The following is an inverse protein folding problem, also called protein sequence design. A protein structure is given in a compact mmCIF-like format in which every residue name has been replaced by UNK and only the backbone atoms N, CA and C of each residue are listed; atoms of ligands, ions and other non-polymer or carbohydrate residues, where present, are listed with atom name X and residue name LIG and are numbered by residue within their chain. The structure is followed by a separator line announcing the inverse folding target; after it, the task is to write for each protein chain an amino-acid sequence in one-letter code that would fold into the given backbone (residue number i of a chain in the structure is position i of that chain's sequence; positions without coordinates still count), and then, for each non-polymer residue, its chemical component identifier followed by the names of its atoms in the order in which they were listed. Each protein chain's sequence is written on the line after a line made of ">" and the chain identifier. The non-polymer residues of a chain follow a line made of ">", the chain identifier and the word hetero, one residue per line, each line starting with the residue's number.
data_IF_022986819137
#
_entry.id   IF_022986819137
#
_cell.length_a   1.000
_cell.length_b   1.000
_cell.length_c   1.000
_cell.angle_alpha   90.00
_cell.angle_beta   90.00
_cell.angle_gamma   90.00
#
_symmetry.space_group_name_H-M   'P 1'
#
loop_
_entity.id
_entity.type
_entity.pdbx_description
1 polymer ?
#
# COMPACT_ATOMS: atom_id res chain seq x y z
N UNK A 1 14.64 21.88 35.54
CA UNK A 1 15.86 21.54 36.30
C UNK A 1 16.75 21.97 35.65
N UNK A 2 18.58 22.29 36.92
CA UNK A 2 19.35 22.95 36.35
C UNK A 2 20.28 22.18 35.51
N UNK A 3 20.61 23.11 34.34
CA UNK A 3 21.39 21.88 33.71
C UNK A 3 22.74 21.63 33.85
N UNK A 4 23.42 20.89 33.35
CA UNK A 4 25.12 20.68 34.29
C UNK A 4 25.76 21.02 33.13
N UNK A 5 26.99 21.43 32.90
CA UNK A 5 27.77 21.91 31.70
C UNK A 5 28.90 20.47 31.70
N UNK A 6 28.69 20.07 29.97
CA UNK A 6 29.40 19.17 29.60
C UNK A 6 30.54 19.80 29.17
N UNK A 7 31.41 19.24 28.83
CA UNK A 7 32.64 19.37 27.68
C UNK A 7 33.04 18.06 27.26
N UNK A 8 32.70 18.30 26.14
CA UNK A 8 32.82 17.42 25.01
C UNK A 8 33.83 17.97 23.86
N UNK A 9 34.92 16.85 23.01
CA UNK A 9 35.48 17.12 21.69
C UNK A 9 34.54 16.42 20.83
N UNK A 10 34.55 17.16 19.88
CA UNK A 10 33.96 16.89 18.76
C UNK A 10 34.85 16.76 17.58
N UNK A 11 34.95 15.88 16.30
CA UNK A 11 35.46 15.95 14.82
C UNK A 11 35.16 17.42 14.71
N UNK A 12 35.82 18.05 13.48
CA UNK A 12 35.35 19.11 12.87
C UNK A 12 34.14 18.94 12.08
N UNK A 13 33.91 18.26 11.38
CA UNK A 13 32.79 17.75 10.60
C UNK A 13 31.14 17.31 11.20
N UNK A 14 31.69 16.85 12.62
CA UNK A 14 30.26 16.80 13.71
C UNK A 14 30.12 18.23 14.16
N UNK A 15 31.10 19.08 14.23
CA UNK A 15 30.60 20.41 14.74
C UNK A 15 30.20 20.99 13.80
N UNK A 16 30.96 21.20 12.63
CA UNK A 16 30.04 21.98 11.06
C UNK A 16 28.51 21.30 11.09
N UNK A 17 28.36 19.97 10.84
CA UNK A 17 26.82 19.62 11.53
C UNK A 17 25.92 20.23 12.52
N UNK A 18 26.34 20.31 13.55
CA UNK A 18 25.73 20.67 14.93
C UNK A 18 25.52 22.18 14.78
N UNK A 19 26.77 22.91 13.99
CA UNK A 19 26.30 24.62 13.71
C UNK A 19 25.48 24.85 12.81
N UNK A 20 25.48 23.55 11.27
CA UNK A 20 24.68 24.30 10.50
C UNK A 20 22.88 23.87 10.81
N UNK A 21 23.22 22.60 11.62
CA UNK A 21 21.44 22.58 12.31
C UNK A 21 20.76 23.80 13.22
N UNK A 22 22.10 23.75 13.92
CA UNK A 22 21.79 25.11 14.85
C UNK A 22 21.40 26.74 14.18
N UNK A 23 21.60 26.98 13.30
CA UNK A 23 21.27 27.95 12.04
C UNK A 23 19.67 28.55 11.95
N UNK A 24 19.29 28.04 12.26
CA UNK A 24 17.41 27.79 12.38
C UNK A 24 17.30 28.81 13.98
N UNK A 25 16.02 30.15 13.28
CA UNK A 25 15.82 31.03 14.37
C UNK A 25 15.36 29.94 15.91
N UNK A 26 15.42 30.11 16.74
CA UNK A 26 15.28 29.69 17.94
C UNK A 26 16.00 27.89 18.56
N UNK A 27 16.81 27.85 18.23
CA UNK A 27 17.49 26.50 17.96
C UNK A 27 19.02 26.65 18.85
N UNK A 28 19.52 26.52 19.93
CA UNK A 28 20.60 26.69 20.50
C UNK A 28 21.48 25.29 20.30
N UNK A 29 23.08 25.22 20.30
CA UNK A 29 23.96 24.31 19.98
C UNK A 29 23.60 23.14 20.93
N UNK A 30 23.56 23.88 22.06
CA UNK A 30 23.29 22.98 23.79
C UNK A 30 21.92 22.32 23.93
N UNK A 31 20.71 23.34 23.20
CA UNK A 31 18.91 22.40 23.28
C UNK A 31 19.35 20.99 21.99
N UNK A 32 20.14 21.59 20.82
CA UNK A 32 20.36 20.42 19.84
C UNK A 32 21.15 18.82 20.55
N UNK A 33 22.36 19.51 20.64
CA UNK A 33 22.82 18.07 21.32
C UNK A 33 22.20 17.72 22.83
N UNK A 34 21.31 18.03 23.82
CA UNK A 34 20.36 18.18 25.08
C UNK A 34 19.55 16.87 24.12
N UNK A 35 18.88 17.55 23.23
CA UNK A 35 17.61 17.05 22.42
C UNK A 35 18.49 15.38 21.52
N UNK A 36 19.37 15.58 21.04
CA UNK A 36 20.10 14.48 20.25
C UNK A 36 20.60 13.50 21.64
N UNK A 37 21.00 13.98 22.46
CA UNK A 37 22.01 12.68 23.70
C UNK A 37 20.28 11.57 24.04
N UNK A 38 18.93 12.88 24.22
CA UNK A 38 18.04 12.41 25.50
C UNK A 38 17.30 11.47 24.22
N UNK A 39 17.82 11.70 23.15
CA UNK A 39 16.84 10.60 21.93
C UNK A 39 17.78 9.60 21.57
N UNK A 40 18.75 9.55 22.01
CA UNK A 40 19.92 8.32 22.12
C UNK A 40 19.58 7.93 23.54
N UNK A 41 19.49 7.92 24.55
CA UNK A 41 19.51 7.39 25.63
C UNK A 41 17.15 7.10 25.57
N UNK A 42 16.76 7.29 24.92
CA UNK A 42 15.29 6.77 24.53
C UNK A 42 14.82 5.43 24.51
N UNK A 43 14.78 4.29 25.20
CA UNK A 43 14.46 2.98 24.92
C UNK A 43 13.32 2.75 24.25
N UNK A 44 12.29 3.65 24.08
CA UNK A 44 11.27 3.17 23.44
C UNK A 44 11.07 3.75 22.29
N UNK A 45 12.06 4.53 21.91
CA UNK A 45 12.28 5.25 20.39
C UNK A 45 13.71 3.89 19.56
N UNK A 46 14.08 3.48 19.92
CA UNK A 46 14.57 1.88 19.42
C UNK A 46 13.81 0.67 19.12
N UNK A 47 12.51 0.83 19.86
CA UNK A 47 11.87 -0.15 19.81
C UNK A 47 10.60 -0.34 19.25
N UNK A 48 10.71 1.00 19.38
CA UNK A 48 8.79 1.64 18.66
C UNK A 48 9.27 1.97 16.77
N UNK A 49 9.98 2.83 16.86
CA UNK A 49 10.34 2.33 15.16
C UNK A 49 10.74 1.63 14.86
N UNK A 50 11.36 0.66 14.70
CA UNK A 50 11.70 -1.05 14.45
C UNK A 50 10.32 -1.58 14.27
N UNK A 51 9.80 -1.58 15.69
CA UNK A 51 8.70 -2.64 15.89
C UNK A 51 7.78 -2.12 14.86
N UNK A 52 7.68 -0.41 14.70
CA UNK A 52 5.82 -0.13 14.02
C UNK A 52 6.48 -0.56 12.27
N UNK A 53 7.74 -0.85 12.05
CA UNK A 53 8.13 -1.30 10.82
C UNK A 53 7.90 -2.56 10.81
N UNK A 54 8.65 -3.09 11.16
CA UNK A 54 8.10 -4.54 11.20
C UNK A 54 6.70 -5.23 11.39
N UNK A 55 5.84 -4.73 11.87
CA UNK A 55 4.16 -4.86 12.25
C UNK A 55 4.02 -4.37 10.49
N UNK A 56 4.07 -3.69 10.32
CA UNK A 56 3.52 -2.69 8.76
C UNK A 56 4.10 -4.09 7.92
N UNK A 57 5.14 -4.40 7.98
CA UNK A 57 5.77 -5.22 6.97
C UNK A 57 5.17 -6.73 7.05
N UNK A 58 4.97 -7.21 8.40
CA UNK A 58 4.16 -8.44 8.34
C UNK A 58 2.38 -8.29 8.06
N UNK A 59 2.19 -7.31 7.87
CA UNK A 59 0.80 -6.67 7.61
C UNK A 59 0.46 -6.96 6.45
N UNK A 60 1.71 -6.86 5.62
CA UNK A 60 1.92 -6.46 3.94
C UNK A 60 2.17 -7.83 3.68
N UNK A 61 3.12 -8.65 3.76
CA UNK A 61 3.28 -10.20 4.06
C UNK A 61 1.65 -10.95 3.80
N UNK A 62 0.65 -10.55 4.72
CA UNK A 62 -0.37 -11.34 4.88
C UNK A 62 -0.92 -10.99 3.86
N UNK A 63 -1.65 -9.40 3.07
CA UNK A 63 -1.90 -9.17 2.38
C UNK A 63 -1.72 -10.08 0.96
N UNK A 64 0.07 -9.79 0.79
CA UNK A 64 0.47 -10.42 -0.29
C UNK A 64 0.27 -12.05 -0.41
N UNK A 65 0.00 -12.79 0.69
CA UNK A 65 -0.62 -13.86 0.85
C UNK A 65 -2.15 -14.24 0.08
N UNK A 66 -2.63 -13.63 0.67
CA UNK A 66 -3.81 -13.37 0.45
C UNK A 66 -4.26 -12.62 -1.29
N UNK A 67 -3.58 -11.86 -1.67
CA UNK A 67 -3.54 -11.67 -2.96
C UNK A 67 -3.03 -12.94 -4.02
N UNK A 68 -2.09 -13.50 -3.74
CA UNK A 68 -1.21 -14.82 -4.32
C UNK A 68 -2.31 -16.30 -4.36
N UNK A 69 -3.50 -16.01 -2.99
CA UNK A 69 -4.00 -16.78 -2.94
C UNK A 69 -4.86 -16.83 -4.10
N UNK A 70 -5.75 -15.50 -4.28
CA UNK A 70 -6.86 -15.00 -4.87
C UNK A 70 -6.84 -15.38 -6.32
N UNK A 71 -5.60 -14.58 -6.80
CA UNK A 71 -4.94 -14.93 -8.06
C UNK A 71 -4.85 -16.62 -8.44
N UNK A 72 -4.65 -17.06 -7.60
CA UNK A 72 -4.36 -18.72 -8.10
C UNK A 72 -5.90 -19.54 -7.78
N UNK A 73 -6.77 -19.24 -7.80
CA UNK A 73 -7.90 -19.47 -7.52
C UNK A 73 -8.86 -19.04 -8.69
N UNK A 74 -8.62 -17.55 -9.24
CA UNK A 74 -8.68 -16.75 -10.29
C UNK A 74 -7.85 -17.84 -11.44
N UNK A 75 -7.60 -18.50 -11.76
CA UNK A 75 -6.29 -18.86 -12.61
C UNK A 75 -7.04 -20.66 -12.60
N UNK A 76 -7.66 -21.29 -11.88
CA UNK A 76 -8.26 -22.15 -11.36
C UNK A 76 -9.73 -22.37 -12.00
N UNK A 77 -10.61 -21.23 -11.16
CA UNK A 77 -11.84 -20.85 -12.20
C UNK A 77 -12.09 -20.85 -13.46
N UNK A 78 -10.71 -19.78 -13.84
CA UNK A 78 -10.58 -19.50 -15.44
C UNK A 78 -10.68 -20.70 -16.49
N UNK A 79 -9.39 -21.72 -15.69
CA UNK A 79 -9.12 -22.70 -16.39
C UNK A 79 -10.65 -23.62 -16.77
N UNK A 80 -10.97 -23.77 -16.02
CA UNK A 80 -12.09 -24.74 -15.63
C UNK A 80 -13.61 -24.50 -16.47
N UNK A 81 -13.54 -23.10 -15.85
CA UNK A 81 -14.19 -22.07 -17.22
C UNK A 81 -14.31 -22.64 -18.86
N UNK A 82 -12.41 -22.38 -19.07
CA UNK A 82 -11.92 -22.31 -20.53
C UNK A 82 -12.69 -23.81 -21.03
N UNK A 83 -12.14 -24.83 -19.87
CA UNK A 83 -11.83 -26.32 -20.25
C UNK A 83 -13.80 -26.97 -20.45
N UNK A 84 -14.40 -26.48 -19.50
CA UNK A 84 -16.09 -26.34 -19.88
C UNK A 84 -16.54 -25.95 -20.95
N UNK A 85 -16.35 -24.69 -21.35
CA UNK A 85 -16.04 -24.15 -23.08
C UNK A 85 -15.82 -24.80 -24.29
N UNK A 86 -14.79 -25.39 -24.28
CA UNK A 86 -14.26 -26.11 -25.13
C UNK A 86 -14.72 -27.10 -25.21
N UNK A 87 -15.35 -28.07 -23.86
CA UNK A 87 -15.43 -29.86 -24.24
C UNK A 87 -17.50 -29.30 -24.15
N UNK A 88 -17.68 -28.01 -23.91
CA UNK A 88 -19.73 -28.41 -24.14
C UNK A 88 -20.03 -27.77 -25.34
N UNK A 89 -19.34 -26.85 -25.89
CA UNK A 89 -19.15 -25.74 -27.08
C UNK A 89 -19.31 -26.91 -28.05
N UNK A 90 -20.74 -27.01 -28.70
CA UNK A 90 -21.03 -27.67 -30.22
C UNK A 90 -19.68 -27.26 -31.28
N UNK A 91 -18.78 -28.14 -32.00
CA UNK A 91 -18.58 -27.60 -33.02
C UNK A 91 -19.29 -26.62 -34.14
N UNK A 92 -18.90 -25.54 -34.48
CA UNK A 92 -19.58 -24.65 -35.93
C UNK A 92 -19.05 -25.29 -37.39
N UNK A 93 -20.44 -25.41 -37.53
CA UNK A 93 -19.95 -25.51 -39.26
C UNK A 93 -19.01 -24.87 -40.00
N UNK A 94 -18.45 -25.52 -41.03
CA UNK A 94 -17.29 -25.03 -41.86
C UNK A 94 -17.69 -23.81 -41.95
N UNK A 95 -18.78 -23.50 -42.97
CA UNK A 95 -19.38 -22.52 -43.78
C UNK A 95 -19.30 -20.89 -42.85
N UNK A 96 -19.73 -21.43 -41.30
CA UNK A 96 -20.05 -20.56 -40.21
C UNK A 96 -18.90 -19.99 -39.59
N UNK A 97 -17.94 -20.56 -39.43
CA UNK A 97 -16.71 -20.15 -38.52
C UNK A 97 -16.40 -18.71 -38.61
N UNK A 98 -15.95 -18.17 -39.97
CA UNK A 98 -15.57 -16.73 -40.23
C UNK A 98 -16.82 -15.75 -39.48
N UNK A 99 -17.80 -16.36 -39.59
CA UNK A 99 -18.98 -15.49 -39.27
C UNK A 99 -18.90 -15.22 -37.71
N UNK A 100 -19.19 -16.20 -37.29
CA UNK A 100 -19.14 -16.39 -35.49
C UNK A 100 -17.95 -15.94 -35.15
N UNK A 101 -17.03 -16.12 -35.80
CA UNK A 101 -15.62 -15.34 -35.20
C UNK A 101 -15.26 -14.09 -35.11
N UNK A 102 -16.07 -13.68 -36.24
CA UNK A 102 -15.85 -12.27 -36.55
C UNK A 102 -17.18 -11.57 -35.52
N UNK A 103 -17.80 -12.13 -35.10
CA UNK A 103 -18.93 -11.83 -34.29
C UNK A 103 -18.98 -12.00 -33.02
N UNK A 104 -18.16 -12.97 -32.60
CA UNK A 104 -17.61 -12.83 -31.71
C UNK A 104 -16.19 -12.03 -31.25
N UNK A 105 -15.48 -11.41 -31.91
CA UNK A 105 -14.72 -10.31 -31.29
C UNK A 105 -14.86 -9.51 -31.20
N UNK A 106 -16.67 -8.46 -32.09
CA UNK A 106 -17.11 -7.50 -32.15
C UNK A 106 -18.25 -7.18 -30.86
N UNK A 107 -18.55 -8.98 -30.55
CA UNK A 107 -18.84 -8.69 -28.77
C UNK A 107 -18.08 -8.74 -27.95
N UNK A 108 -16.92 -9.26 -27.54
CA UNK A 108 -15.51 -8.84 -26.89
C UNK A 108 -15.51 -7.50 -26.78
N UNK A 109 -15.14 -6.67 -28.23
CA UNK A 109 -14.61 -5.59 -28.18
C UNK A 109 -15.99 -4.24 -27.12
N UNK A 110 -16.76 -4.76 -27.43
CA UNK A 110 -18.31 -4.22 -26.94
C UNK A 110 -18.02 -4.29 -25.72
N UNK A 111 -17.93 -5.73 -24.98
CA UNK A 111 -17.86 -5.93 -23.84
C UNK A 111 -16.52 -5.37 -22.49
N UNK A 112 -15.33 -5.00 -23.56
CA UNK A 112 -14.34 -4.39 -22.82
C UNK A 112 -14.50 -2.60 -22.60
N UNK A 113 -15.36 -2.17 -23.80
CA UNK A 113 -15.56 -0.63 -23.56
C UNK A 113 -16.49 -1.02 -22.39
N UNK A 114 -17.95 -2.03 -22.57
CA UNK A 114 -18.43 -1.56 -21.18
C UNK A 114 -18.06 -2.01 -20.24
N UNK A 115 -16.34 -2.74 -19.79
CA UNK A 115 -16.23 -3.16 -18.78
C UNK A 115 -14.70 -1.63 -18.38
N UNK A 116 -14.38 -0.98 -19.39
CA UNK A 116 -13.46 0.23 -19.06
C UNK A 116 -14.51 0.97 -18.50
N UNK A 117 -15.44 1.58 -18.83
CA UNK A 117 -16.68 2.19 -18.72
C UNK A 117 -17.39 1.92 -16.79
N UNK A 118 -17.29 0.76 -16.89
CA UNK A 118 -17.76 0.72 -15.36
C UNK A 118 -16.56 0.50 -14.42
N UNK A 119 -15.28 0.46 -14.89
CA UNK A 119 -13.96 0.66 -13.64
C UNK A 119 -13.57 2.04 -13.58
N UNK A 120 -13.90 3.18 -14.56
CA UNK A 120 -13.92 4.47 -14.71
C UNK A 120 -15.42 5.14 -13.68
N UNK A 121 -15.91 4.61 -12.93
CA UNK A 121 -16.95 4.74 -12.12
C UNK A 121 -17.40 4.17 -10.54
N UNK A 122 -17.99 5.02 -10.12
CA UNK A 122 -17.69 4.60 -8.79
C UNK A 122 -18.70 3.22 -8.04
N UNK A 123 -19.40 2.67 -9.25
CA UNK A 123 -19.99 1.10 -9.41
C UNK A 123 -19.50 0.07 -9.48
N UNK A 124 -18.10 -0.02 -10.01
CA UNK A 124 -17.54 -1.25 -10.56
C UNK A 124 -17.83 -2.17 -9.63
N UNK A 125 -17.45 -3.46 -9.93
CA UNK A 125 -17.95 -4.67 -9.34
C UNK A 125 -16.84 -5.13 -8.18
N UNK A 126 -15.63 -4.33 -8.40
CA UNK A 126 -14.50 -4.68 -7.38
C UNK A 126 -14.82 -3.53 -6.22
N UNK A 127 -15.36 -2.30 -6.01
CA UNK A 127 -15.88 -1.74 -5.41
C UNK A 127 -17.36 -2.00 -4.56
N UNK A 128 -18.24 -3.01 -5.30
CA UNK A 128 -19.18 -3.77 -4.42
C UNK A 128 -18.72 -4.59 -3.69
N UNK A 129 -17.50 -5.67 -4.43
CA UNK A 129 -17.24 -6.75 -3.74
C UNK A 129 -16.41 -6.68 -2.39
N UNK A 130 -15.70 -5.38 -2.62
CA UNK A 130 -14.58 -4.82 -1.60
C UNK A 130 -15.39 -3.40 -1.66
N UNK A 131 -16.12 -3.42 -0.32
CA UNK A 131 -16.50 -2.25 -0.01
C UNK A 131 -15.66 -1.69 0.51
N UNK A 132 -15.10 -0.07 0.22
CA UNK A 132 -13.77 0.36 1.08
C UNK A 132 -14.49 0.29 2.35
N UNK A 133 -13.18 -0.64 2.85
CA UNK A 133 -13.82 -0.42 4.79
C UNK A 133 -13.61 1.03 5.38
N UNK A 134 -14.42 1.81 5.20
CA UNK A 134 -14.48 3.04 5.82
C UNK A 134 -13.42 3.07 7.42
N UNK A 135 -11.96 3.57 6.79
CA UNK A 135 -12.02 3.70 8.65
C UNK A 135 -12.78 5.03 9.26
N UNK A 136 -13.39 4.37 9.82
CA UNK A 136 -14.18 5.01 11.18
C UNK A 136 -13.16 5.78 12.04
N UNK A 137 -12.53 6.87 11.55
CA UNK A 137 -11.86 7.56 12.71
C UNK A 137 -12.87 8.56 13.53
N UNK A 138 -13.28 8.03 14.61
CA UNK A 138 -13.72 8.29 16.19
C UNK A 138 -13.12 9.47 16.37
N UNK A 139 -12.99 10.56 15.81
CA UNK A 139 -13.30 11.80 16.39
C UNK A 139 -14.64 11.97 17.30
N UNK A 140 -13.84 11.34 18.58
CA UNK A 140 -14.68 11.70 19.51
C UNK A 140 -13.91 12.42 20.38
N UNK A 141 -13.85 13.59 19.90
CA UNK A 141 -13.03 14.96 21.29
C UNK A 141 -14.05 15.90 20.92
N UNK A 142 -14.99 15.98 21.43
CA UNK A 142 -15.48 17.35 21.94
C UNK A 142 -16.90 17.22 22.54
N UNK A 143 -16.99 17.25 23.49
CA UNK A 143 -18.08 17.10 24.44
C UNK A 143 -18.08 16.62 25.86
N UNK A 144 -17.35 18.02 26.90
CA UNK A 144 -17.80 18.06 28.24
C UNK A 144 -16.32 18.45 28.68
#
# INVERSE_FOLDING_TARGET
>A
MRKQRLHIRLTPQTLARLEAAAASPGVTKSALAEEAIRLYFDPERADSQEAVLLRRLNAFDLRQDAIERDVALTLETLGQFVLYWLTRTDPLPEGERNRAHNLGQRRFDYFIEQVATKLSGDNSLSARLFPETTHVEQSDRKGE
#
